data_IF_696779013310
#
_entry.id   IF_696779013310
#
_cell.length_a   1.000
_cell.length_b   1.000
_cell.length_c   1.000
_cell.angle_alpha   90.00
_cell.angle_beta   90.00
_cell.angle_gamma   90.00
#
_symmetry.space_group_name_H-M   'P 1'
#
loop_
_entity.id
_entity.type
_entity.pdbx_description
1 polymer ?
#
# COMPACT_ATOMS: atom_id res chain seq x y z
N UNK A 1 -0.23 -1.77 -21.61
CA UNK A 1 -0.06 -1.52 -19.87
C UNK A 1 -1.26 -2.91 -19.23
N UNK A 2 -0.66 -3.73 -18.66
CA UNK A 2 -1.43 -4.57 -17.58
C UNK A 2 -1.63 -4.49 -16.44
N UNK A 3 -3.12 -5.07 -15.97
CA UNK A 3 -3.21 -4.59 -14.21
C UNK A 3 -2.61 -4.86 -13.62
N UNK A 4 -2.00 -4.32 -12.06
CA UNK A 4 -1.51 -4.62 -11.10
C UNK A 4 -2.65 -5.87 -10.23
N UNK A 5 -2.62 -6.80 -9.92
CA UNK A 5 -3.78 -7.48 -9.23
C UNK A 5 -3.37 -7.30 -7.77
N UNK A 6 -4.21 -7.72 -7.03
CA UNK A 6 -4.26 -8.05 -5.55
C UNK A 6 -4.19 -9.35 -5.01
N UNK A 7 -3.79 -10.08 -4.72
CA UNK A 7 -3.96 -11.43 -4.64
C UNK A 7 -3.73 -12.08 -2.95
N UNK A 8 -4.31 -12.59 -2.04
CA UNK A 8 -4.50 -12.93 -0.73
C UNK A 8 -4.60 -14.44 -0.90
N UNK A 9 -4.27 -15.47 0.65
CA UNK A 9 -4.53 -16.42 0.50
C UNK A 9 -6.37 -16.72 0.97
N UNK A 10 -6.50 -17.94 0.62
CA UNK A 10 -8.54 -18.00 0.82
C UNK A 10 -9.03 -17.99 2.23
N UNK A 11 -7.61 -17.87 2.66
CA UNK A 11 -8.51 -18.24 4.77
C UNK A 11 -8.48 -16.52 5.27
N UNK A 12 -7.89 -15.31 4.83
CA UNK A 12 -7.87 -14.55 4.93
C UNK A 12 -8.66 -13.18 5.50
N UNK A 13 -9.78 -13.67 4.34
CA UNK A 13 -11.12 -12.83 4.92
C UNK A 13 -11.03 -13.59 6.22
N UNK A 14 -11.73 -15.24 6.49
CA UNK A 14 -12.24 -15.59 7.58
C UNK A 14 -11.32 -15.51 8.86
N UNK A 15 -9.80 -15.26 8.96
CA UNK A 15 -8.93 -15.26 9.90
C UNK A 15 -9.02 -13.67 10.53
N UNK A 16 -8.82 -13.12 9.05
CA UNK A 16 -8.90 -11.37 9.14
C UNK A 16 -9.61 -10.47 8.76
N UNK A 17 -10.95 -10.69 8.93
CA UNK A 17 -11.95 -9.57 8.48
C UNK A 17 -11.76 -8.20 8.01
N UNK A 18 -10.92 -7.59 9.20
CA UNK A 18 -10.46 -6.59 9.16
C UNK A 18 -9.48 -6.17 8.05
N UNK A 19 -8.69 -6.95 8.36
CA UNK A 19 -7.28 -7.09 7.41
C UNK A 19 -7.67 -6.95 6.01
N UNK A 20 -8.40 -7.93 5.50
CA UNK A 20 -9.02 -8.11 4.56
C UNK A 20 -10.25 -6.92 3.84
N UNK A 21 -10.84 -6.14 4.40
CA UNK A 21 -11.93 -5.03 4.24
C UNK A 21 -10.57 -4.14 3.66
N UNK A 22 -9.58 -4.00 4.27
CA UNK A 22 -8.71 -2.83 4.15
C UNK A 22 -7.66 -3.36 2.93
N UNK A 23 -6.80 -4.53 2.99
CA UNK A 23 -6.30 -4.83 1.43
C UNK A 23 -7.39 -4.56 0.16
N UNK A 24 -8.87 -4.82 0.50
CA UNK A 24 -9.51 -4.92 -0.35
C UNK A 24 -9.74 -3.12 -1.27
N UNK A 25 -9.70 -2.13 0.49
CA UNK A 25 -9.74 -0.31 0.22
C UNK A 25 -8.34 -0.13 -0.26
N UNK A 26 -6.99 -1.18 -0.21
CA UNK A 26 -6.38 -0.34 -0.85
C UNK A 26 -5.65 0.11 -1.76
N UNK A 27 -5.24 0.96 -2.61
CA UNK A 27 -5.19 1.94 -3.56
C UNK A 27 -4.08 2.47 -3.88
N UNK A 28 -3.22 2.60 -4.73
CA UNK A 28 -1.69 3.59 -5.01
C UNK A 28 -1.67 3.36 -6.43
N UNK A 29 -1.42 4.41 -6.79
CA UNK A 29 -1.08 4.23 -8.68
C UNK A 29 0.06 4.18 -8.77
N UNK A 30 0.45 3.96 -10.10
CA UNK A 30 1.87 4.21 -10.98
C UNK A 30 2.81 4.71 -10.53
N UNK A 31 2.26 6.07 -10.48
CA UNK A 31 3.49 7.53 -10.62
C UNK A 31 3.82 7.37 -8.81
N UNK A 32 2.89 7.14 -7.71
CA UNK A 32 3.36 7.06 -6.47
C UNK A 32 3.98 5.59 -5.85
N UNK A 33 4.10 4.50 -6.67
CA UNK A 33 4.72 3.56 -6.51
C UNK A 33 6.15 3.68 -7.37
N UNK A 34 6.09 3.82 -8.55
CA UNK A 34 7.40 4.76 -9.15
C UNK A 34 8.22 5.15 -8.62
N UNK A 35 7.58 6.70 -7.61
CA UNK A 35 8.26 7.39 -7.28
C UNK A 35 9.32 6.75 -5.73
N UNK A 36 8.47 5.93 -5.28
CA UNK A 36 9.09 5.23 -3.97
C UNK A 36 10.22 4.05 -4.50
N UNK A 37 10.14 3.64 -5.71
CA UNK A 37 10.77 2.70 -6.02
C UNK A 37 11.79 3.50 -6.94
N UNK A 38 11.96 4.44 -6.91
CA UNK A 38 13.67 5.33 -7.29
C UNK A 38 14.13 5.85 -6.45
N UNK A 39 13.34 6.25 -5.52
CA UNK A 39 13.82 6.50 -3.82
C UNK A 39 14.90 5.29 -3.60
N UNK A 40 14.31 4.30 -3.55
CA UNK A 40 15.10 2.97 -2.66
C UNK A 40 16.56 2.70 -3.88
N UNK A 41 15.37 2.33 -5.06
CA UNK A 41 16.66 1.51 -5.83
C UNK A 41 17.84 2.18 -6.62
N UNK A 42 17.59 3.30 -6.69
CA UNK A 42 18.50 4.72 -7.32
C UNK A 42 18.86 5.54 -6.26
N UNK A 43 18.26 5.69 -5.44
CA UNK A 43 18.86 7.11 -4.55
C UNK A 43 19.42 6.70 -3.51
N UNK A 44 19.52 4.96 -3.12
CA UNK A 44 19.71 4.16 -1.91
C UNK A 44 19.14 4.61 -0.76
N UNK A 45 18.27 5.33 -0.82
CA UNK A 45 17.22 5.65 0.59
C UNK A 45 16.78 4.42 1.39
N UNK A 46 16.65 4.74 2.75
CA UNK A 46 16.15 3.53 3.46
C UNK A 46 14.56 2.94 3.24
N UNK A 47 13.94 2.38 2.80
CA UNK A 47 12.66 1.29 2.38
C UNK A 47 11.81 1.90 3.71
N UNK A 48 12.46 1.23 4.92
CA UNK A 48 11.20 1.67 5.84
C UNK A 48 10.57 3.58 6.16
N UNK A 49 11.88 4.15 5.71
CA UNK A 49 12.13 5.80 6.14
C UNK A 49 10.90 6.30 4.49
N UNK A 50 11.28 5.47 3.11
CA UNK A 50 10.27 6.12 2.14
C UNK A 50 8.77 5.73 2.57
N UNK A 51 8.85 4.56 2.97
CA UNK A 51 7.38 4.11 3.30
C UNK A 51 7.23 4.80 4.47
N UNK A 52 7.77 4.69 5.10
CA UNK A 52 6.91 5.90 6.57
C UNK A 52 6.74 7.47 5.71
N UNK A 53 7.26 7.95 5.40
CA UNK A 53 7.11 9.55 4.59
C UNK A 53 6.19 9.28 3.61
N UNK A 54 5.93 8.49 2.87
CA UNK A 54 4.61 8.46 2.04
C UNK A 54 3.32 7.86 3.30
N UNK A 55 3.67 7.40 4.14
CA UNK A 55 2.72 6.79 5.28
C UNK A 55 1.99 8.47 6.09
N UNK A 56 2.54 9.18 6.16
CA UNK A 56 2.60 10.26 7.01
C UNK A 56 2.21 11.53 6.24
N UNK A 57 2.23 11.39 5.22
CA UNK A 57 2.18 12.79 4.22
C UNK A 57 0.77 11.83 3.58
N UNK A 58 0.22 10.98 3.19
CA UNK A 58 -1.39 9.91 2.90
C UNK A 58 -2.07 9.71 3.84
N UNK A 59 -1.83 10.23 5.52
CA UNK A 59 -2.52 10.10 6.14
C UNK A 59 -4.04 10.06 6.46
N UNK A 60 -4.67 10.84 5.98
CA UNK A 60 -6.05 11.25 5.88
C UNK A 60 -6.44 9.71 4.52
N UNK A 61 -5.75 9.77 3.47
CA UNK A 61 -6.15 8.31 2.66
C UNK A 61 -6.27 6.85 3.01
N UNK A 62 -4.91 7.03 3.76
CA UNK A 62 -5.16 5.76 4.26
C UNK A 62 -6.02 4.94 5.22
N UNK A 63 -5.95 6.20 6.48
CA UNK A 63 -6.91 5.97 7.81
C UNK A 63 -8.36 5.83 6.67
N UNK A 64 -8.91 6.39 5.95
CA UNK A 64 -9.84 6.27 5.33
C UNK A 64 -10.20 5.04 4.56
N UNK A 65 -9.73 3.64 4.76
CA UNK A 65 -9.44 2.16 4.16
C UNK A 65 -10.16 1.37 5.27
N UNK A 66 -9.34 1.96 6.31
CA UNK A 66 -9.91 1.49 8.04
C UNK A 66 -11.05 1.49 7.73
N UNK A 67 -12.23 0.45 8.12
CA UNK A 67 -13.45 0.35 8.48
C UNK A 67 -14.80 0.63 7.59
N UNK A 68 -14.22 0.82 6.25
CA UNK A 68 -14.86 0.22 5.19
C UNK A 68 -15.69 -1.05 5.37
#
# INVERSE_FOLDING_TARGET
>A
RGPIWKVAWSGLKDKWPGAHSIIQAFTINNDEMSQMIVEVDLEGKDQDAVVQAWMDANQARWQAWIGQ
#
